data_IF_195751388844
#
_entry.id   IF_195751388844
#
_cell.length_a   1.000
_cell.length_b   1.000
_cell.length_c   1.000
_cell.angle_alpha   90.00
_cell.angle_beta   90.00
_cell.angle_gamma   90.00
#
_symmetry.space_group_name_H-M   'P 1'
#
loop_
_entity.id
_entity.type
_entity.pdbx_description
1 polymer ?
#
# COMPACT_ATOMS: atom_id res chain seq x y z
N UNK A 1 -71.80 -4.81 29.61
CA UNK A 1 -70.09 -5.38 30.68
C UNK A 1 -69.67 -6.02 29.64
N UNK A 2 -68.38 -5.10 29.31
CA UNK A 2 -67.47 -5.07 27.87
C UNK A 2 -66.19 -5.52 28.38
N UNK A 3 -65.46 -6.32 27.92
CA UNK A 3 -64.76 -7.04 27.88
C UNK A 3 -63.18 -6.34 27.54
N UNK A 4 -62.43 -5.60 27.86
CA UNK A 4 -61.55 -5.18 27.63
C UNK A 4 -60.36 -6.17 27.38
N UNK A 5 -59.54 -6.39 26.24
CA UNK A 5 -58.50 -7.07 25.91
C UNK A 5 -57.21 -6.52 25.81
N UNK A 6 -56.54 -6.40 27.06
CA UNK A 6 -54.88 -5.86 26.55
C UNK A 6 -53.96 -6.58 26.02
N UNK A 7 -53.42 -6.21 24.65
CA UNK A 7 -52.55 -6.93 24.02
C UNK A 7 -51.21 -6.11 24.36
N UNK A 8 -50.09 -6.76 24.65
CA UNK A 8 -49.28 -6.31 25.23
C UNK A 8 -47.77 -5.92 23.98
N UNK A 9 -48.16 -4.74 23.57
CA UNK A 9 -47.05 -5.18 22.38
C UNK A 9 -45.18 -4.86 22.82
N UNK A 10 -44.75 -6.00 22.48
CA UNK A 10 -43.66 -5.71 22.69
C UNK A 10 -42.49 -5.38 21.67
N UNK A 11 -41.99 -4.68 21.93
CA UNK A 11 -41.03 -3.29 21.56
C UNK A 11 -39.63 -4.37 20.77
N UNK A 12 -39.42 -5.00 20.31
CA UNK A 12 -37.68 -5.76 19.62
C UNK A 12 -36.90 -4.27 19.01
N UNK A 13 -36.57 -3.89 20.55
CA UNK A 13 -35.31 -3.76 19.92
C UNK A 13 -34.09 -4.09 19.08
N UNK A 14 -33.84 -3.72 18.11
CA UNK A 14 -32.89 -4.14 16.72
C UNK A 14 -31.89 -3.56 16.89
N UNK A 15 -30.56 -4.09 17.46
CA UNK A 15 -29.37 -3.37 17.96
C UNK A 15 -28.94 -3.78 16.33
N UNK A 16 -29.00 -2.68 15.36
CA UNK A 16 -27.85 -2.65 14.35
C UNK A 16 -26.54 -2.64 14.75
N UNK A 17 -26.00 -3.45 14.23
CA UNK A 17 -24.21 -3.51 14.85
C UNK A 17 -23.76 -2.83 13.09
N UNK A 18 -23.77 -1.58 13.57
CA UNK A 18 -22.88 -1.27 12.33
C UNK A 18 -21.16 -1.84 12.06
N UNK A 19 -21.05 -2.83 11.18
CA UNK A 19 -19.25 -3.28 11.33
C UNK A 19 -19.05 -1.93 10.61
N UNK A 20 -18.07 -1.02 11.22
CA UNK A 20 -17.23 -0.12 10.93
C UNK A 20 -16.25 -0.65 9.57
N UNK A 21 -16.13 -1.03 8.18
CA UNK A 21 -15.65 -1.39 7.52
C UNK A 21 -14.48 0.03 7.83
N UNK A 22 -13.20 -0.95 8.22
CA UNK A 22 -11.83 0.30 8.58
C UNK A 22 -11.76 1.19 6.91
N UNK A 23 -11.85 2.22 7.09
CA UNK A 23 -11.79 3.03 5.90
C UNK A 23 -10.80 3.29 4.99
N UNK A 24 -10.69 2.29 3.86
CA UNK A 24 -9.34 2.15 3.34
C UNK A 24 -8.65 3.12 2.92
N UNK A 25 -7.49 3.79 2.75
CA UNK A 25 -6.88 5.08 2.52
C UNK A 25 -7.22 5.55 1.62
N UNK A 26 -6.38 6.51 1.01
CA UNK A 26 -7.09 7.52 0.04
C UNK A 26 -6.52 6.88 -1.63
N UNK A 27 -6.82 6.63 -2.22
CA UNK A 27 -6.46 6.53 -4.26
C UNK A 27 -6.17 7.54 -4.90
N UNK A 28 -4.84 7.68 -4.78
CA UNK A 28 -4.26 8.76 -5.47
C UNK A 28 -3.89 8.97 -7.03
N UNK A 29 -3.92 10.29 -7.81
CA UNK A 29 -3.59 10.08 -9.21
C UNK A 29 -1.76 10.07 -8.96
N UNK A 30 -1.01 9.93 -10.07
CA UNK A 30 0.08 9.33 -10.14
C UNK A 30 0.44 11.19 -10.78
N UNK A 31 0.69 12.47 -9.45
CA UNK A 31 0.62 13.68 -10.20
C UNK A 31 2.51 13.56 -9.20
N UNK A 32 3.30 14.09 -10.63
CA UNK A 32 4.58 13.89 -10.76
C UNK A 32 4.58 15.43 -10.34
N UNK A 33 3.83 16.86 -10.06
CA UNK A 33 3.96 17.78 -9.70
C UNK A 33 4.11 17.62 -8.57
N UNK A 34 3.72 17.34 -7.68
CA UNK A 34 3.89 17.12 -6.23
C UNK A 34 5.24 17.00 -5.42
N UNK A 35 5.88 15.88 -6.43
CA UNK A 35 7.23 15.90 -6.57
C UNK A 35 8.64 16.59 -7.42
N UNK A 36 7.92 17.70 -7.66
CA UNK A 36 9.03 18.43 -8.02
C UNK A 36 10.00 19.27 -6.83
N UNK A 37 10.70 19.94 -7.00
CA UNK A 37 12.00 20.48 -6.47
C UNK A 37 11.14 21.91 -5.96
N UNK A 38 10.27 22.43 -5.10
CA UNK A 38 10.18 23.44 -4.01
C UNK A 38 8.98 22.83 -4.00
N UNK A 39 7.78 22.10 -4.54
CA UNK A 39 6.74 21.95 -3.72
C UNK A 39 6.63 21.86 -2.48
N UNK A 40 5.68 22.60 -1.69
CA UNK A 40 5.55 23.02 -0.48
C UNK A 40 5.04 21.85 0.18
N UNK A 41 4.96 20.44 -0.28
CA UNK A 41 4.00 19.03 0.83
C UNK A 41 4.94 18.18 0.96
N UNK A 42 4.71 17.44 1.82
CA UNK A 42 5.42 16.07 1.94
C UNK A 42 5.57 14.99 1.11
N UNK A 43 6.31 14.59 0.51
CA UNK A 43 5.73 13.31 -1.27
C UNK A 43 7.20 12.62 -0.92
N UNK A 44 7.03 11.45 -1.47
CA UNK A 44 8.07 10.36 -1.64
C UNK A 44 8.31 10.42 -3.19
N UNK A 45 9.24 10.46 -3.81
CA UNK A 45 9.46 10.49 -4.80
C UNK A 45 9.85 8.98 -5.04
N UNK A 46 9.60 7.96 -5.40
CA UNK A 46 9.77 6.38 -5.44
C UNK A 46 10.19 6.47 -6.59
N UNK A 47 11.38 5.80 -6.85
CA UNK A 47 12.30 4.60 -8.32
C UNK A 47 11.79 3.72 -7.89
N UNK A 48 11.18 3.07 -8.33
CA UNK A 48 11.04 1.36 -8.55
C UNK A 48 11.64 0.38 -9.80
N UNK A 49 12.38 -0.03 -9.32
CA UNK A 49 13.53 -0.74 -9.99
C UNK A 49 13.43 -2.52 -10.05
N UNK A 50 14.00 -2.79 -10.93
CA UNK A 50 13.79 -4.78 -10.61
C UNK A 50 12.73 -5.18 -11.66
N UNK A 51 11.77 -4.57 -12.24
CA UNK A 51 11.14 -4.88 -13.12
C UNK A 51 11.08 -6.36 -13.76
N UNK A 52 10.49 -7.54 -13.67
CA UNK A 52 10.78 -8.42 -14.61
C UNK A 52 9.80 -8.64 -15.65
N UNK A 53 8.86 -8.12 -16.04
CA UNK A 53 8.04 -7.01 -17.05
C UNK A 53 7.59 -6.02 -17.26
N UNK A 54 7.58 -5.50 -18.42
CA UNK A 54 7.11 -4.24 -18.83
C UNK A 54 5.79 -3.74 -19.04
N UNK A 55 4.80 -5.17 -18.14
CA UNK A 55 3.46 -4.89 -18.37
C UNK A 55 2.84 -5.08 -17.22
N UNK A 56 1.55 -5.65 -16.95
CA UNK A 56 1.11 -5.11 -15.66
C UNK A 56 0.52 -4.10 -15.07
N UNK A 57 0.80 -3.82 -13.75
CA UNK A 57 0.23 -2.66 -13.04
C UNK A 57 1.29 -2.61 -11.73
N UNK A 58 1.67 -1.58 -11.01
CA UNK A 58 2.27 -1.31 -10.14
C UNK A 58 1.26 -0.46 -9.20
N UNK A 59 1.52 -0.83 -7.71
CA UNK A 59 0.55 -0.33 -6.97
C UNK A 59 1.63 0.25 -6.09
N UNK A 60 2.01 1.35 -5.35
CA UNK A 60 2.95 2.36 -4.22
C UNK A 60 2.10 2.41 -3.21
N UNK A 61 2.13 2.05 -1.84
CA UNK A 61 1.33 2.24 -0.87
C UNK A 61 2.26 2.78 0.25
N UNK A 62 1.50 3.98 0.89
CA UNK A 62 2.49 4.33 1.95
C UNK A 62 1.71 4.01 3.83
N UNK A 63 2.06 3.60 4.33
CA UNK A 63 1.67 3.08 5.79
C UNK A 63 2.59 4.08 7.01
N UNK A 64 1.74 4.28 7.92
CA UNK A 64 2.55 4.91 9.37
C UNK A 64 2.37 4.03 10.55
N UNK A 65 3.31 4.12 10.89
CA UNK A 65 3.73 3.26 12.27
C UNK A 65 3.43 1.63 12.06
N UNK A 66 3.98 0.84 12.75
CA UNK A 66 4.15 -0.72 12.64
C UNK A 66 2.66 -1.58 12.70
N UNK A 67 1.44 -0.67 13.63
CA UNK A 67 0.41 -1.09 14.07
C UNK A 67 -0.47 -0.88 12.77
N UNK A 68 -0.19 -0.09 11.75
CA UNK A 68 -0.74 -0.22 10.37
C UNK A 68 0.26 -1.01 9.32
N UNK A 69 1.48 -1.34 9.47
CA UNK A 69 1.99 -1.74 8.62
C UNK A 69 1.61 -3.04 7.59
N UNK A 70 1.16 -2.96 6.39
CA UNK A 70 0.36 -3.74 5.36
C UNK A 70 -1.05 -4.27 5.99
N UNK A 71 -1.30 -4.37 7.14
CA UNK A 71 -3.08 -3.86 7.66
C UNK A 71 -3.67 -3.95 6.20
N UNK A 72 -4.96 -4.87 6.09
CA UNK A 72 -5.48 -4.72 4.93
C UNK A 72 -6.19 -3.09 5.40
N UNK A 73 -6.33 -2.50 4.66
CA UNK A 73 -7.24 -0.80 4.86
C UNK A 73 -6.33 0.29 5.51
N UNK A 74 -5.02 -0.59 6.16
CA UNK A 74 -4.62 0.70 6.54
C UNK A 74 -3.29 1.36 6.46
N UNK A 75 -3.24 1.17 5.12
CA UNK A 75 -2.59 1.93 3.90
C UNK A 75 -3.21 3.55 3.98
N UNK A 76 -2.19 4.76 3.62
CA UNK A 76 -2.80 6.09 3.80
C UNK A 76 -3.09 6.69 2.32
N UNK A 77 -1.49 6.29 1.62
CA UNK A 77 -1.78 6.90 0.38
C UNK A 77 -1.56 5.64 -0.95
N UNK A 78 -2.12 5.40 -2.23
CA UNK A 78 -2.09 4.49 -2.79
C UNK A 78 -2.25 5.05 -4.55
N UNK A 79 -0.95 4.84 -4.66
CA UNK A 79 -1.17 4.87 -6.40
C UNK A 79 -1.07 3.50 -6.84
N UNK A 80 -1.83 3.39 -8.02
CA UNK A 80 -2.07 2.35 -8.76
C UNK A 80 -2.23 2.44 -10.53
N UNK A 81 -1.19 2.02 -10.87
CA UNK A 81 -0.79 2.79 -12.55
C UNK A 81 -0.38 1.58 -13.17
N UNK A 82 -0.76 1.95 -14.41
CA UNK A 82 -0.18 0.31 -15.67
C UNK A 82 1.62 0.97 -15.45
N UNK A 83 2.18 -0.23 -15.54
CA UNK A 83 3.38 -0.21 -15.85
C UNK A 83 4.25 0.22 -17.07
N UNK A 84 5.24 1.55 -17.13
CA UNK A 84 5.71 2.74 -17.98
C UNK A 84 7.45 2.60 -17.71
N UNK A 85 8.05 1.64 -18.60
CA UNK A 85 9.08 1.97 -17.73
C UNK A 85 9.84 2.86 -18.87
N UNK A 86 10.71 3.74 -17.60
CA UNK A 86 12.12 4.06 -18.62
C UNK A 86 13.37 3.83 -18.14
N UNK A 87 13.96 2.93 -19.40
CA UNK A 87 14.49 2.33 -19.52
C UNK A 87 14.40 0.69 -19.00
N UNK A 88 14.56 0.35 -17.55
CA UNK A 88 14.78 -0.81 -16.55
C UNK A 88 14.09 -0.13 -15.33
N UNK A 89 13.36 0.88 -15.01
CA UNK A 89 12.45 1.24 -13.34
C UNK A 89 11.18 2.69 -14.19
N UNK A 90 11.15 2.94 -13.15
CA UNK A 90 9.65 3.39 -13.12
C UNK A 90 9.56 4.11 -12.31
N UNK A 91 9.09 5.81 -12.25
CA UNK A 91 8.78 6.46 -10.96
C UNK A 91 7.61 7.12 -10.61
N UNK A 92 7.48 7.13 -9.25
CA UNK A 92 6.18 7.16 -9.01
C UNK A 92 5.94 8.39 -8.52
N UNK A 93 5.26 9.39 -7.61
CA UNK A 93 5.12 10.21 -7.45
C UNK A 93 4.01 10.08 -6.00
N UNK A 94 4.36 9.85 -4.47
CA UNK A 94 3.51 9.37 -3.72
C UNK A 94 3.39 10.24 -2.29
N UNK A 95 2.62 11.17 -2.47
CA UNK A 95 2.21 12.59 -1.56
C UNK A 95 2.04 11.47 0.21
N UNK A 96 2.33 11.84 1.34
CA UNK A 96 1.97 12.10 2.39
C UNK A 96 1.83 12.87 3.50
N UNK A 97 1.20 12.47 4.34
CA UNK A 97 0.70 13.00 5.06
C UNK A 97 0.93 14.79 6.05
N UNK A 98 2.47 14.67 5.58
CA UNK A 98 3.48 15.45 6.11
C UNK A 98 4.45 14.47 6.54
N UNK A 99 5.42 15.51 7.34
CA UNK A 99 6.86 14.79 8.17
C UNK A 99 6.76 14.00 9.17
N UNK A 100 7.03 12.96 9.09
CA UNK A 100 6.71 11.80 9.70
C UNK A 100 7.86 10.30 9.81
N UNK A 101 7.29 9.46 10.45
CA UNK A 101 7.75 8.20 9.52
C UNK A 101 7.08 7.32 8.95
N UNK A 102 7.25 6.60 7.88
CA UNK A 102 6.31 5.87 7.25
C UNK A 102 7.32 4.31 6.52
N UNK A 103 6.43 3.88 6.14
CA UNK A 103 7.15 2.51 4.90
C UNK A 103 6.08 2.50 3.66
N UNK A 104 6.91 2.05 2.70
CA UNK A 104 6.30 2.12 1.25
C UNK A 104 6.27 0.60 0.81
N UNK A 105 5.33 0.39 0.61
CA UNK A 105 5.38 -1.16 -0.19
C UNK A 105 4.57 -0.72 -1.47
N UNK A 106 5.74 -1.71 -2.47
CA UNK A 106 5.26 -1.86 -3.74
C UNK A 106 4.66 -2.77 -4.22
N UNK A 107 3.56 -3.56 -4.79
CA UNK A 107 3.61 -4.57 -5.95
C UNK A 107 3.26 -4.54 -7.60
N UNK A 108 4.21 -5.66 -8.13
CA UNK A 108 3.99 -5.86 -9.49
C UNK A 108 3.00 -6.54 -9.91
N UNK A 109 1.82 -6.47 -10.05
CA UNK A 109 0.75 -7.63 -10.16
C UNK A 109 0.75 -7.64 -12.43
N UNK A 110 1.98 -8.69 -12.39
CA UNK A 110 2.08 -8.83 -13.90
C UNK A 110 1.14 -8.99 -14.77
N UNK A 111 -0.18 -10.16 -14.26
CA UNK A 111 -1.29 -10.41 -15.41
C UNK A 111 -2.30 -9.63 -15.33
N UNK A 112 -2.37 -8.53 -13.98
CA UNK A 112 -3.23 -7.19 -13.78
C UNK A 112 -4.86 -8.36 -13.36
N UNK A 113 -4.43 -9.31 -12.61
CA UNK A 113 -5.82 -9.77 -12.14
C UNK A 113 -6.15 -9.14 -10.63
N UNK A 114 -5.38 -8.37 -10.26
CA UNK A 114 -5.71 -7.90 -8.24
C UNK A 114 -5.74 -8.99 -7.38
N UNK A 115 -5.22 -10.11 -7.66
CA UNK A 115 -5.11 -11.07 -6.86
C UNK A 115 -3.34 -11.37 -6.41
N UNK A 116 -3.22 -11.96 -5.51
CA UNK A 116 -1.59 -12.20 -5.28
C UNK A 116 -1.42 -13.77 -5.74
N UNK A 117 -0.09 -13.16 -7.09
CA UNK A 117 -0.17 -14.26 -7.47
C UNK A 117 1.34 -14.96 -7.24
N UNK A 118 1.89 -15.89 -7.71
CA UNK A 118 3.75 -16.63 -7.27
C UNK A 118 4.24 -15.49 -8.57
N UNK A 119 4.26 -15.34 -9.73
CA UNK A 119 4.93 -14.76 -10.32
C UNK A 119 4.04 -12.90 -10.34
N UNK A 120 3.94 -12.50 -9.10
CA UNK A 120 3.87 -10.54 -8.89
C UNK A 120 5.43 -10.79 -7.90
N UNK A 121 5.61 -9.48 -8.34
CA UNK A 121 6.28 -8.61 -7.45
C UNK A 121 6.16 -7.90 -6.60
N UNK A 122 7.25 -8.11 -5.54
CA UNK A 122 7.05 -7.24 -4.57
C UNK A 122 8.33 -6.42 -3.87
N UNK A 123 8.75 -5.25 -3.10
CA UNK A 123 9.25 -4.40 -2.56
C UNK A 123 8.78 -3.75 -1.66
N UNK A 124 9.95 -3.09 -0.49
CA UNK A 124 9.39 -2.03 0.37
C UNK A 124 10.34 -1.42 0.66
N UNK A 125 10.40 -0.15 0.98
CA UNK A 125 11.17 1.03 1.46
C UNK A 125 12.31 0.36 2.12
N UNK A 126 13.52 0.77 2.41
CA UNK A 126 14.53 0.62 3.38
C UNK A 126 15.34 -1.00 2.57
N UNK A 127 14.35 -1.58 1.28
CA UNK A 127 14.84 -2.71 0.85
C UNK A 127 15.57 -4.20 1.63
N UNK A 128 14.76 -4.63 2.74
CA UNK A 128 15.27 -5.66 3.80
C UNK A 128 15.43 -6.69 2.83
N UNK A 129 15.99 -7.69 3.00
CA UNK A 129 16.24 -9.26 2.70
C UNK A 129 15.03 -10.12 3.07
N UNK A 130 14.07 -10.26 1.88
CA UNK A 130 12.74 -11.01 2.34
C UNK A 130 13.38 -12.37 1.92
N UNK A 131 12.37 -13.10 2.36
CA UNK A 131 12.44 -14.63 2.16
C UNK A 131 10.88 -15.60 2.45
N UNK A 132 10.75 -16.74 1.38
CA UNK A 132 9.69 -17.42 0.87
C UNK A 132 10.53 -19.14 2.13
N UNK A 133 9.42 -19.57 2.87
CA UNK A 133 8.25 -18.61 3.74
C UNK A 133 8.18 -17.64 4.78
N UNK A 134 9.57 -17.64 5.35
CA UNK A 134 9.81 -16.89 6.57
C UNK A 134 9.62 -15.12 6.98
N UNK A 135 10.15 -15.05 5.81
CA UNK A 135 10.12 -13.40 5.36
C UNK A 135 9.94 -12.43 4.46
N UNK A 136 8.18 -12.84 4.35
CA UNK A 136 7.53 -11.85 3.14
C UNK A 136 7.34 -10.56 3.53
N UNK A 137 6.79 -10.23 4.66
CA UNK A 137 6.50 -9.39 5.76
C UNK A 137 7.62 -8.80 6.74
N UNK A 138 8.61 -8.24 5.76
CA UNK A 138 9.12 -7.71 6.72
C UNK A 138 9.45 -6.58 7.95
N UNK A 139 9.70 -6.25 9.09
CA UNK A 139 9.33 -5.17 10.56
C UNK A 139 8.93 -4.49 9.54
N UNK A 140 8.33 -3.43 10.51
CA UNK A 140 7.80 -1.80 9.72
C UNK A 140 9.29 -1.18 10.12
N UNK A 141 10.04 -1.31 11.45
CA UNK A 141 11.36 -1.15 11.64
C UNK A 141 12.56 -1.39 10.52
N UNK A 142 12.48 -2.64 10.14
CA UNK A 142 13.28 -2.23 8.94
C UNK A 142 12.83 -1.62 7.67
N UNK A 143 11.69 -1.47 7.65
CA UNK A 143 10.89 -0.53 5.98
C UNK A 143 10.81 0.50 6.53
N UNK A 144 10.60 0.97 7.46
CA UNK A 144 10.86 2.69 7.70
C UNK A 144 11.65 3.66 7.88
N UNK A 145 11.23 4.80 7.03
CA UNK A 145 11.87 5.69 6.98
C UNK A 145 11.38 6.89 7.51
N UNK A 146 12.25 8.00 7.61
CA UNK A 146 12.22 9.59 8.04
C UNK A 146 11.61 10.24 6.73
N UNK A 147 10.33 10.97 7.03
CA UNK A 147 10.25 11.87 5.76
C UNK A 147 9.99 13.15 6.26
N UNK A 148 10.91 14.01 5.58
CA UNK A 148 10.92 15.50 6.15
C UNK A 148 10.03 16.28 5.16
N UNK A 149 9.64 17.38 5.43
CA UNK A 149 8.94 18.74 4.57
C UNK A 149 9.51 18.14 3.02
N UNK A 150 9.24 18.51 2.27
CA UNK A 150 9.10 18.51 0.71
C UNK A 150 9.22 17.07 0.24
N UNK A 151 10.39 16.97 -0.79
CA UNK A 151 10.15 15.67 -1.89
C UNK A 151 11.29 14.35 -1.08
N UNK A 152 10.95 13.57 -0.75
CA UNK A 152 12.11 12.64 -0.01
C UNK A 152 12.01 11.55 -1.37
N UNK A 153 13.39 11.18 -1.59
CA UNK A 153 13.84 10.02 -2.73
C UNK A 153 14.24 8.80 -2.65
N UNK A 154 13.16 8.01 -2.65
CA UNK A 154 13.50 6.44 -2.19
C UNK A 154 13.51 5.62 -3.30
N UNK A 155 14.45 4.83 -3.71
CA UNK A 155 14.41 3.62 -4.33
C UNK A 155 14.02 2.58 -4.07
N UNK A 156 13.15 1.20 -4.65
CA UNK A 156 12.73 0.23 -4.32
C UNK A 156 13.21 -0.99 -5.25
N UNK A 157 13.41 -1.73 -4.96
CA UNK A 157 13.66 -2.77 -5.66
C UNK A 157 12.54 -4.10 -5.39
N UNK A 158 12.10 -4.46 -6.37
CA UNK A 158 11.39 -4.99 -6.92
C UNK A 158 11.75 -6.61 -6.87
N UNK A 159 11.36 -7.60 -5.94
CA UNK A 159 11.49 -8.83 -6.02
C UNK A 159 10.84 -9.70 -6.28
N UNK A 160 11.40 -11.07 -6.64
CA UNK A 160 10.12 -11.91 -7.26
C UNK A 160 10.41 -13.21 -6.87
N UNK A 161 10.11 -14.62 -6.49
CA UNK A 161 9.66 -15.53 -6.39
C UNK A 161 10.35 -16.55 -7.40
N UNK A 162 11.63 -16.89 -7.09
CA UNK A 162 12.98 -17.48 -8.14
C UNK A 162 12.90 -19.02 -7.57
N UNK A 163 12.26 -19.90 -7.82
CA UNK A 163 12.66 -21.20 -7.43
C UNK A 163 11.55 -21.30 -6.00
N UNK A 164 12.98 -21.11 -4.90
CA UNK A 164 12.29 -21.02 -3.53
C UNK A 164 12.80 -20.14 -2.93
N UNK A 165 13.82 -19.01 -3.44
CA UNK A 165 14.14 -17.52 -3.39
C UNK A 165 13.55 -16.17 -3.56
N UNK A 166 13.36 -15.59 -2.91
CA UNK A 166 12.61 -14.28 -3.18
C UNK A 166 13.64 -12.69 -3.43
N UNK A 167 13.67 -12.65 -4.42
CA UNK A 167 14.93 -12.05 -4.62
C UNK A 167 14.98 -11.01 -6.07
N UNK A 168 16.01 -9.97 -6.14
CA UNK A 168 15.94 -9.27 -7.50
C UNK A 168 15.99 -10.11 -8.85
N UNK A 169 15.36 -9.41 -10.00
CA UNK A 169 15.54 -10.03 -11.28
C UNK A 169 16.92 -9.65 -11.68
N UNK A 170 18.14 -10.26 -12.13
CA UNK A 170 19.05 -9.57 -12.56
C UNK A 170 19.47 -9.28 -13.80
#
# INVERSE_FOLDING_TARGET
MLKSTIIPVSAALALAATASAAAAGTRVPNDMSQCRAGSGGTAALVRVVGFKEGTGRVRVQSYSGASNWLERGRWLHRVDIPVRLQGRDMTVCLPLDGPGSYGIAVRHDINNNGSSDRRDGGGFSGNPNISFPFNMEPNYSEVSFRANAGVNRITIVLNYLQGTSVEPIG
#
